data_IF_917446388099
#
_entry.id   IF_917446388099
#
_cell.length_a   1.000
_cell.length_b   1.000
_cell.length_c   1.000
_cell.angle_alpha   90.00
_cell.angle_beta   90.00
_cell.angle_gamma   90.00
#
_symmetry.space_group_name_H-M   'P 1'
#
loop_
_entity.id
_entity.type
_entity.pdbx_description
1 polymer ?
#
# COMPACT_ATOMS: atom_id res chain seq x y z
N UNK A 1 23.43 -11.25 -7.92
CA UNK A 1 22.22 -12.04 -7.04
C UNK A 1 21.81 -11.58 -5.29
N UNK A 2 20.02 -11.35 -5.75
CA UNK A 2 20.09 -11.02 -4.27
C UNK A 2 19.42 -11.89 -3.79
N UNK A 3 19.87 -13.19 -3.37
CA UNK A 3 19.22 -14.60 -2.40
C UNK A 3 19.20 -14.19 -1.48
N UNK A 4 18.74 -14.50 -0.34
CA UNK A 4 18.60 -14.29 1.59
C UNK A 4 19.85 -14.05 1.94
N UNK A 5 20.30 -13.15 2.54
CA UNK A 5 21.56 -13.01 3.31
C UNK A 5 22.86 -12.80 2.49
N UNK A 6 22.41 -12.34 1.28
CA UNK A 6 24.05 -12.21 0.07
C UNK A 6 24.11 -10.42 0.12
N UNK A 7 23.31 -9.64 0.61
CA UNK A 7 23.74 -8.44 1.18
C UNK A 7 24.30 -8.02 2.29
N UNK A 8 25.39 -7.31 2.09
CA UNK A 8 25.74 -6.79 3.57
C UNK A 8 24.97 -5.74 4.09
N UNK A 9 24.26 -5.56 4.87
CA UNK A 9 23.89 -4.36 5.62
C UNK A 9 25.01 -3.23 5.22
N UNK A 10 25.83 -2.84 6.23
CA UNK A 10 27.33 -2.31 6.03
C UNK A 10 27.42 -1.79 4.47
N UNK A 11 27.52 -2.50 3.46
CA UNK A 11 27.98 -1.75 1.78
C UNK A 11 26.30 -1.52 1.39
N UNK A 12 25.20 -1.72 1.77
CA UNK A 12 24.46 -1.53 0.99
C UNK A 12 23.55 -0.64 1.24
N UNK A 13 23.16 -0.38 3.10
CA UNK A 13 22.45 0.63 3.85
C UNK A 13 22.19 2.01 2.68
N UNK A 14 20.97 2.35 2.65
CA UNK A 14 21.23 3.41 2.13
C UNK A 14 21.66 4.14 -0.02
N UNK A 15 22.00 2.93 -0.30
CA UNK A 15 22.56 2.87 -1.93
C UNK A 15 21.16 2.20 -2.63
N UNK A 16 21.11 2.69 -3.90
CA UNK A 16 20.73 1.12 -4.81
C UNK A 16 20.86 0.27 -4.87
N UNK A 17 20.26 -0.49 -5.27
CA UNK A 17 20.99 -1.80 -5.56
C UNK A 17 20.01 -3.07 -6.71
N UNK A 18 21.45 -3.23 -7.41
CA UNK A 18 20.82 -3.87 -8.46
C UNK A 18 20.73 -5.78 -8.52
N UNK A 19 19.59 -6.18 -8.74
CA UNK A 19 19.58 -7.51 -8.77
C UNK A 19 19.33 -8.35 -10.09
N UNK A 20 20.24 -9.16 -10.29
CA UNK A 20 19.89 -9.78 -11.66
C UNK A 20 19.32 -11.21 -11.43
N UNK A 21 18.62 -11.47 -11.97
CA UNK A 21 17.69 -12.92 -12.17
C UNK A 21 18.42 -13.83 -13.25
N UNK A 22 19.52 -13.84 -12.68
CA UNK A 22 20.29 -14.90 -13.71
C UNK A 22 19.60 -16.58 -13.11
N UNK A 23 18.70 -16.74 -12.40
CA UNK A 23 18.64 -17.94 -11.91
C UNK A 23 17.41 -18.29 -11.87
N UNK A 24 15.90 -17.33 -12.02
CA UNK A 24 14.65 -17.76 -11.86
C UNK A 24 14.60 -18.09 -10.26
N UNK A 25 15.04 -17.02 -9.81
CA UNK A 25 14.50 -16.30 -7.87
C UNK A 25 13.35 -15.92 -8.45
N UNK A 26 12.30 -15.73 -7.14
CA UNK A 26 11.14 -15.01 -6.96
C UNK A 26 11.56 -13.42 -6.64
N UNK A 27 10.86 -12.91 -7.80
CA UNK A 27 11.58 -11.24 -7.52
C UNK A 27 11.23 -10.46 -5.96
N UNK A 28 9.97 -11.80 -5.58
CA UNK A 28 9.50 -11.01 -4.43
C UNK A 28 10.41 -11.37 -3.04
N UNK A 29 11.01 -12.61 -3.12
CA UNK A 29 12.47 -12.71 -2.36
C UNK A 29 13.36 -12.16 -2.36
N UNK A 30 13.65 -11.14 -3.27
CA UNK A 30 14.88 -10.04 -3.86
C UNK A 30 14.61 -9.15 -3.13
N UNK A 31 13.54 -8.65 -3.23
CA UNK A 31 12.83 -7.39 -2.81
C UNK A 31 13.27 -7.74 -1.30
N UNK A 32 12.23 -8.49 -0.71
CA UNK A 32 12.97 -8.91 0.90
C UNK A 32 14.21 -8.52 1.44
N UNK A 33 15.31 -9.01 0.18
CA UNK A 33 16.69 -8.91 0.46
C UNK A 33 16.96 -8.05 0.79
N UNK A 34 16.43 -7.18 0.08
CA UNK A 34 17.15 -5.37 -0.45
C UNK A 34 16.52 -4.76 0.73
N UNK A 35 15.24 -4.79 1.06
CA UNK A 35 14.45 -3.85 1.93
C UNK A 35 15.04 -4.61 3.51
N UNK A 36 15.23 -5.69 3.87
CA UNK A 36 16.36 -6.14 5.08
C UNK A 36 17.79 -5.69 4.70
N UNK A 37 18.27 -5.50 4.05
CA UNK A 37 19.59 -5.08 4.16
C UNK A 37 19.82 -3.36 3.83
N UNK A 38 18.72 -2.59 3.90
CA UNK A 38 18.52 -1.78 4.12
C UNK A 38 18.66 -0.39 2.97
N UNK A 39 19.12 -1.63 1.89
CA UNK A 39 19.05 -0.42 0.57
C UNK A 39 17.31 0.73 0.70
N UNK A 40 17.81 1.63 -0.08
CA UNK A 40 17.25 2.66 -0.76
C UNK A 40 16.70 2.63 -1.49
N UNK A 41 16.62 2.16 -2.69
CA UNK A 41 16.39 1.26 -3.99
C UNK A 41 16.53 0.51 -3.85
N UNK A 42 15.52 -0.82 -5.05
CA UNK A 42 16.00 -1.74 -6.20
C UNK A 42 15.66 -1.67 -7.27
N UNK A 43 16.65 -1.96 -8.43
CA UNK A 43 16.26 -2.65 -9.27
C UNK A 43 16.66 -4.04 -9.70
N UNK A 44 15.26 -4.84 -10.47
CA UNK A 44 15.34 -6.06 -10.50
C UNK A 44 15.42 -6.49 -12.17
N UNK A 45 15.98 -7.32 -12.50
CA UNK A 45 16.31 -7.78 -13.73
C UNK A 45 14.67 -9.10 -13.68
N UNK A 46 13.84 -9.00 -14.59
CA UNK A 46 12.86 -10.01 -14.43
C UNK A 46 11.99 -10.56 -16.07
N UNK A 47 11.56 -11.55 -16.08
CA UNK A 47 11.02 -12.66 -17.07
C UNK A 47 9.86 -12.62 -16.57
N UNK A 48 8.93 -12.05 -17.36
CA UNK A 48 7.49 -11.92 -17.16
C UNK A 48 7.38 -11.92 -15.71
N UNK A 49 5.41 -11.34 -15.12
CA UNK A 49 4.57 -10.39 -15.72
C UNK A 49 3.71 -10.13 -14.43
N UNK A 50 3.75 -10.88 -13.17
CA UNK A 50 2.95 -11.06 -11.97
C UNK A 50 2.91 -9.93 -10.51
N UNK A 51 3.79 -9.08 -11.00
CA UNK A 51 3.79 -7.81 -9.77
C UNK A 51 2.87 -7.35 -9.89
N UNK A 52 2.28 -7.12 -8.94
CA UNK A 52 1.47 -5.81 -8.62
C UNK A 52 1.83 -4.97 -7.68
N UNK A 53 1.27 -3.41 -7.81
CA UNK A 53 2.03 -2.25 -7.25
C UNK A 53 2.02 -2.07 -5.79
N UNK A 54 1.56 -2.97 -5.44
CA UNK A 54 1.11 -3.49 -3.83
C UNK A 54 2.22 -4.47 -3.34
N UNK A 55 2.90 -5.08 -3.86
CA UNK A 55 4.17 -5.96 -3.57
C UNK A 55 5.52 -5.05 -3.30
N UNK A 56 5.38 -3.99 -4.33
CA UNK A 56 6.47 -2.99 -3.64
C UNK A 56 7.15 -2.32 -2.33
N UNK A 57 7.64 -3.28 -1.57
CA UNK A 57 8.25 -2.60 -0.16
C UNK A 57 8.76 -1.48 -0.07
N UNK A 58 9.81 -1.11 -1.11
CA UNK A 58 11.06 -0.83 -1.76
C UNK A 58 10.83 0.33 -3.18
N UNK A 59 11.26 1.55 -2.38
CA UNK A 59 11.33 1.98 -4.29
C UNK A 59 11.94 1.01 -5.12
N UNK A 60 11.13 0.68 -6.47
CA UNK A 60 11.86 -0.12 -7.36
C UNK A 60 11.79 0.42 -8.74
N UNK A 61 13.02 -0.57 -9.58
CA UNK A 61 12.47 -0.16 -11.10
C UNK A 61 12.72 -1.79 -11.60
N UNK A 62 11.75 -2.17 -12.23
CA UNK A 62 11.56 -3.34 -13.09
C UNK A 62 12.05 -3.16 -14.67
N UNK A 63 13.22 -4.15 -14.90
CA UNK A 63 13.62 -4.21 -16.19
C UNK A 63 13.39 -5.61 -16.59
N UNK A 64 12.58 -5.62 -17.63
CA UNK A 64 12.28 -6.88 -18.59
C UNK A 64 13.28 -7.33 -19.68
N UNK A 65 14.01 -8.65 -18.67
CA UNK A 65 14.88 -8.74 -19.90
C UNK A 65 14.14 -9.56 -20.91
N UNK A 66 12.94 -9.96 -21.15
CA UNK A 66 12.44 -10.95 -22.11
C UNK A 66 11.87 -9.99 -23.31
N UNK A 67 11.22 -8.62 -23.16
CA UNK A 67 10.86 -7.73 -23.78
C UNK A 67 11.74 -7.01 -24.74
N UNK A 68 12.79 -6.69 -23.91
CA UNK A 68 13.73 -5.55 -24.36
C UNK A 68 13.03 -4.17 -23.94
N UNK A 69 11.38 -3.89 -23.68
CA UNK A 69 10.94 -2.76 -23.11
C UNK A 69 11.21 -2.28 -21.66
N UNK A 70 11.41 -1.13 -21.67
CA UNK A 70 11.45 -0.67 -20.13
C UNK A 70 9.98 -0.01 -19.74
N UNK A 71 9.37 -1.17 -19.01
CA UNK A 71 8.67 -0.97 -18.11
C UNK A 71 9.13 -0.18 -17.00
N UNK A 72 8.80 1.00 -16.99
CA UNK A 72 9.24 2.06 -15.92
C UNK A 72 8.16 1.41 -14.99
N UNK A 73 8.31 0.17 -13.97
CA UNK A 73 7.18 0.47 -12.45
C UNK A 73 8.19 1.07 -11.69
N UNK A 74 8.26 2.47 -11.49
CA UNK A 74 8.27 2.80 -10.15
C UNK A 74 7.52 2.08 -9.16
N UNK A 75 8.14 1.48 -8.28
CA UNK A 75 7.86 1.46 -6.88
C UNK A 75 7.95 2.41 -6.05
N UNK A 76 6.36 2.74 -5.62
CA UNK A 76 6.35 4.11 -4.90
C UNK A 76 6.79 4.12 -3.60
N UNK A 77 7.51 5.63 -3.69
CA UNK A 77 8.20 6.01 -2.40
C UNK A 77 6.71 5.37 -1.17
N UNK A 78 7.20 4.98 0.13
CA UNK A 78 6.18 4.64 1.03
C UNK A 78 6.09 6.40 1.55
N UNK A 79 5.41 6.87 0.58
CA UNK A 79 5.58 8.69 0.94
C UNK A 79 4.82 9.24 0.12
N UNK A 80 4.09 8.60 -0.86
CA UNK A 80 2.99 9.18 -1.70
C UNK A 80 1.66 8.24 -1.25
N UNK A 81 1.39 8.41 0.19
CA UNK A 81 0.01 8.01 0.18
C UNK A 81 -1.11 9.49 -0.70
N UNK A 82 -1.80 9.00 -1.47
CA UNK A 82 -2.47 10.49 -1.97
C UNK A 82 -2.63 11.46 -1.65
N UNK A 83 -2.36 12.70 -1.90
CA UNK A 83 -2.14 14.18 -1.17
C UNK A 83 -4.00 14.22 -0.63
N UNK A 84 -3.92 13.21 0.37
CA UNK A 84 -5.29 13.08 1.62
C UNK A 84 -4.50 14.48 2.72
N UNK A 85 -5.05 15.36 2.41
CA UNK A 85 -5.21 16.28 4.00
C UNK A 85 -4.50 16.12 4.85
N UNK A 86 -3.49 16.30 5.24
CA UNK A 86 -3.06 15.62 7.01
C UNK A 86 -4.00 15.49 7.95
N UNK A 87 -4.78 16.36 7.68
CA UNK A 87 -5.79 16.67 9.09
C UNK A 87 -6.76 15.11 8.47
N UNK A 88 -6.93 14.98 7.40
CA UNK A 88 -8.04 13.57 6.70
C UNK A 88 -7.48 12.28 7.68
N UNK A 89 -6.30 12.42 7.50
CA UNK A 89 -5.12 11.35 7.63
C UNK A 89 -5.42 11.33 8.89
N UNK A 90 -5.24 12.26 10.06
CA UNK A 90 -4.93 12.02 11.21
C UNK A 90 -6.61 11.44 12.30
N UNK A 91 -7.50 12.11 11.41
CA UNK A 91 -9.04 11.70 11.53
C UNK A 91 -9.19 10.02 11.14
N UNK A 92 -8.96 9.49 10.27
CA UNK A 92 -8.75 8.32 10.02
C UNK A 92 -8.54 7.31 11.03
N UNK A 93 -6.84 7.82 11.43
CA UNK A 93 -6.49 7.04 12.66
C UNK A 93 -7.51 7.18 13.62
N UNK A 94 -7.99 8.39 13.96
CA UNK A 94 -9.25 7.94 15.33
C UNK A 94 -10.26 7.22 15.04
N UNK A 95 -10.44 6.93 13.69
CA UNK A 95 -11.58 6.30 13.26
C UNK A 95 -11.18 5.01 13.75
N UNK A 96 -10.19 4.82 13.26
CA UNK A 96 -9.37 3.29 13.47
C UNK A 96 -9.31 2.47 15.20
N UNK A 97 -9.13 3.67 15.58
CA UNK A 97 -8.67 3.67 17.27
C UNK A 97 -10.55 3.79 17.82
N UNK A 98 -11.43 4.36 17.73
CA UNK A 98 -12.57 3.92 18.22
C UNK A 98 -13.20 2.87 17.79
N UNK A 99 -12.71 2.63 16.40
CA UNK A 99 -13.45 0.97 16.44
C UNK A 99 -13.00 -0.35 17.18
N UNK A 100 -11.54 -0.15 16.90
CA UNK A 100 -11.15 -1.04 18.09
C UNK A 100 -11.13 -0.93 19.27
N UNK A 101 -11.62 0.04 20.25
CA UNK A 101 -12.34 0.28 21.21
C UNK A 101 -13.97 -0.58 21.21
N UNK A 102 -14.58 -0.35 20.38
CA UNK A 102 -15.80 -1.18 19.58
C UNK A 102 -17.16 0.38 20.38
N UNK A 103 -16.29 1.65 20.01
CA UNK A 103 -16.49 2.67 20.27
C UNK A 103 -17.13 3.49 18.95
N UNK A 104 -18.26 2.73 18.31
CA UNK A 104 -19.07 3.00 17.08
C UNK A 104 -19.89 3.98 16.76
N UNK A 105 -19.90 4.89 17.91
CA UNK A 105 -20.96 6.10 17.50
C UNK A 105 -19.87 7.22 17.72
N UNK A 106 -18.75 7.79 18.06
CA UNK A 106 -17.68 7.68 17.72
C UNK A 106 -17.00 7.99 16.43
N UNK A 107 -16.35 6.33 16.17
CA UNK A 107 -16.09 6.05 14.96
C UNK A 107 -17.05 6.56 13.75
N UNK A 108 -18.62 6.66 13.71
CA UNK A 108 -19.21 7.41 12.73
C UNK A 108 -19.36 8.88 12.72
N UNK A 109 -19.08 9.70 13.64
CA UNK A 109 -19.19 10.84 13.62
C UNK A 109 -18.14 11.08 13.29
N UNK A 110 -17.19 10.80 13.19
CA UNK A 110 -15.69 11.36 12.79
C UNK A 110 -15.34 10.67 11.34
N UNK A 111 -16.25 9.64 10.51
CA UNK A 111 -16.10 9.13 9.63
C UNK A 111 -17.18 10.19 8.75
N UNK A 112 -18.50 10.76 9.39
CA UNK A 112 -19.08 11.70 8.71
C UNK A 112 -18.34 13.31 8.42
N UNK A 113 -17.66 13.68 9.18
CA UNK A 113 -16.76 14.82 9.34
C UNK A 113 -15.79 14.33 7.95
N UNK A 114 -14.92 13.35 7.67
CA UNK A 114 -14.41 12.66 7.04
C UNK A 114 -15.06 12.97 5.57
N UNK A 115 -16.45 12.43 5.55
CA UNK A 115 -16.92 12.72 4.10
C UNK A 115 -17.36 13.96 4.05
N UNK A 116 -17.96 15.18 5.03
CA UNK A 116 -17.89 16.59 4.58
C UNK A 116 -16.86 17.48 4.05
N UNK A 117 -15.51 16.53 4.40
CA UNK A 117 -14.35 17.33 3.90
C UNK A 117 -13.69 16.53 2.29
N UNK A 118 -13.76 15.11 2.08
CA UNK A 118 -13.88 14.48 1.03
C UNK A 118 -14.71 13.97 0.98
N UNK A 119 -15.55 13.55 0.19
CA UNK A 119 -16.68 13.00 -0.26
C UNK A 119 -16.07 11.76 -1.16
N UNK A 120 -15.49 11.87 -1.71
CA UNK A 120 -14.51 10.58 -2.62
C UNK A 120 -13.43 9.82 -2.35
N UNK A 121 -13.24 9.94 -0.58
CA UNK A 121 -12.39 8.93 -0.05
C UNK A 121 -12.01 7.74 0.02
N UNK A 122 -11.22 6.90 -0.68
CA UNK A 122 -11.26 5.51 -1.01
C UNK A 122 -11.44 4.84 0.68
N UNK A 123 -12.26 3.58 0.99
CA UNK A 123 -12.45 2.91 2.04
C UNK A 123 -12.79 3.98 3.33
N UNK A 124 -13.45 5.14 2.87
CA UNK A 124 -14.25 5.71 4.12
C UNK A 124 -15.89 5.25 3.86
N UNK A 125 -16.28 5.12 2.66
CA UNK A 125 -18.04 4.30 2.32
C UNK A 125 -17.67 2.49 3.09
N UNK A 126 -16.64 1.98 3.05
CA UNK A 126 -16.67 0.59 3.27
C UNK A 126 -16.60 0.85 4.69
N UNK A 127 -15.66 1.42 5.23
CA UNK A 127 -15.80 1.63 6.74
C UNK A 127 -16.98 2.20 7.63
N UNK A 128 -17.60 3.28 6.64
CA UNK A 128 -18.91 3.07 7.33
C UNK A 128 -19.61 2.28 7.39
N UNK A 129 -20.10 1.33 6.22
CA UNK A 129 -20.92 0.36 6.00
C UNK A 129 -20.46 -0.67 7.17
N UNK A 130 -19.07 -0.96 7.33
CA UNK A 130 -18.93 -2.08 8.37
C UNK A 130 -19.47 -1.51 9.99
N UNK A 131 -19.06 -0.36 9.75
CA UNK A 131 -19.97 0.82 11.54
C UNK A 131 -20.94 0.37 11.72
N UNK A 132 -22.43 0.64 10.59
CA UNK A 132 -23.15 0.12 10.76
C UNK A 132 -23.59 -1.44 10.60
N UNK A 133 -22.99 -1.91 9.94
CA UNK A 133 -23.15 -3.53 10.45
C UNK A 133 -23.05 -3.71 11.64
N UNK A 134 -21.75 -3.32 12.46
CA UNK A 134 -21.63 -3.48 13.61
C UNK A 134 -22.85 -2.85 14.73
N UNK A 135 -23.18 -1.89 14.33
CA UNK A 135 -24.75 -1.13 14.87
C UNK A 135 -25.83 -2.12 15.23
N UNK A 136 -25.49 -3.10 13.96
CA UNK A 136 -27.17 -3.64 13.62
C UNK A 136 -27.91 -3.15 12.67
N UNK A 137 -27.42 -1.81 12.14
CA UNK A 137 -28.32 -1.38 10.88
C UNK A 137 -27.79 -1.78 9.57
N UNK A 138 -28.37 -2.76 9.06
CA UNK A 138 -27.78 -3.39 7.95
C UNK A 138 -28.93 -2.69 6.83
N UNK A 139 -29.44 -1.85 6.94
CA UNK A 139 -30.33 -1.11 5.70
C UNK A 139 -29.42 -0.34 5.52
N UNK A 140 -28.67 0.52 6.37
CA UNK A 140 -27.86 1.57 6.40
C UNK A 140 -26.20 1.13 5.53
N UNK A 141 -25.93 -0.04 6.47
CA UNK A 141 -24.89 -0.64 5.76
C UNK A 141 -24.86 -0.92 4.06
N UNK A 142 -25.48 -1.96 3.74
CA UNK A 142 -25.83 -2.20 2.62
C UNK A 142 -25.61 -1.31 1.47
N UNK A 143 -26.35 0.57 2.36
CA UNK A 143 -26.47 1.64 1.30
C UNK A 143 -25.21 2.11 1.16
N UNK A 144 -24.62 1.92 2.39
CA UNK A 144 -23.23 2.56 2.51
C UNK A 144 -21.31 1.68 1.63
N UNK A 145 -22.20 0.33 1.76
CA UNK A 145 -21.03 -0.42 0.83
C UNK A 145 -21.53 -0.40 -0.70
N UNK A 146 -22.86 -0.26 -0.97
CA UNK A 146 -23.12 0.16 -2.47
C UNK A 146 -23.22 1.11 -2.96
N UNK A 147 -23.11 2.19 -2.29
CA UNK A 147 -22.28 3.44 -2.43
C UNK A 147 -20.96 3.99 -2.85
N UNK A 148 -20.83 3.44 -3.79
CA UNK A 148 -19.36 4.08 -4.43
C UNK A 148 -19.41 5.46 -4.79
N UNK A 149 -18.06 6.20 -4.56
CA UNK A 149 -18.71 7.31 -5.20
C UNK A 149 -18.10 7.15 -6.45
N UNK A 150 -19.86 7.44 -7.54
CA UNK A 150 -19.78 7.39 -8.68
C UNK A 150 -18.45 8.44 -9.27
N UNK A 151 -17.98 8.12 -10.82
CA UNK A 151 -17.06 8.44 -11.39
C UNK A 151 -17.55 9.80 -12.01
#
# INVERSE_FOLDING_TARGET
>A
MCKASALDQNEVAGKVVLCDNSTKIDVSDQMEEVERAGAYAGIFLVDISDLEPDDFIIPSLILDTASGTLSERRGRPKGLKNKIRPEIRRMLGKVTLHYAHARFKEAKSVLTEVLMLNPCLPNTYHTLGLVYDTIGNAEKAAGFLRAGCGK
#
